data_IF_025611217261
#
_entry.id   IF_025611217261
#
_cell.length_a   1.000
_cell.length_b   1.000
_cell.length_c   1.000
_cell.angle_alpha   90.00
_cell.angle_beta   90.00
_cell.angle_gamma   90.00
#
_symmetry.space_group_name_H-M   'P 1'
#
loop_
_entity.id
_entity.type
_entity.pdbx_description
1 polymer ?
#
# COMPACT_ATOMS: atom_id res chain seq x y z
N UNK A 1 -3.70 -2.35 29.20
CA UNK A 1 -4.25 -3.41 29.45
C UNK A 1 -5.01 -3.86 28.55
N UNK A 2 -5.00 -5.28 28.32
CA UNK A 2 -5.94 -6.18 26.89
C UNK A 2 -7.35 -5.79 27.55
N UNK A 3 -8.22 -5.59 26.39
CA UNK A 3 -9.44 -5.96 27.12
C UNK A 3 -9.73 -7.74 27.15
N UNK A 4 -10.33 -7.93 28.04
CA UNK A 4 -10.30 -10.04 28.44
C UNK A 4 -11.49 -10.11 27.16
N UNK A 5 -11.36 -11.15 26.53
CA UNK A 5 -12.82 -11.59 25.80
C UNK A 5 -13.82 -12.31 26.24
N UNK A 6 -15.13 -11.78 25.30
CA UNK A 6 -16.63 -11.78 25.82
C UNK A 6 -17.01 -12.32 24.49
N UNK A 7 -17.69 -13.72 24.49
CA UNK A 7 -18.54 -14.17 23.80
C UNK A 7 -19.14 -13.40 22.46
N UNK A 8 -19.68 -12.41 23.71
CA UNK A 8 -20.77 -11.33 22.73
C UNK A 8 -19.55 -10.36 21.74
N UNK A 9 -18.51 -10.76 21.80
CA UNK A 9 -17.64 -9.98 20.95
C UNK A 9 -17.89 -10.23 19.46
N UNK A 10 -18.38 -11.93 19.04
CA UNK A 10 -18.92 -12.94 17.99
C UNK A 10 -20.36 -12.22 17.49
N UNK A 11 -21.29 -11.73 18.16
CA UNK A 11 -22.56 -11.27 17.78
C UNK A 11 -22.43 -10.36 16.67
N UNK A 12 -23.03 -11.04 15.43
CA UNK A 12 -22.77 -9.75 14.07
C UNK A 12 -23.64 -9.18 14.46
N UNK A 13 -23.61 -7.76 14.49
CA UNK A 13 -25.02 -6.36 14.68
C UNK A 13 -25.13 -6.08 13.73
N UNK A 14 -24.39 -6.31 12.49
CA UNK A 14 -24.72 -5.25 10.89
C UNK A 14 -23.60 -5.72 10.10
N UNK A 15 -24.38 -5.81 8.93
CA UNK A 15 -23.70 -5.95 7.70
C UNK A 15 -23.48 -4.52 7.00
N UNK A 16 -22.37 -4.69 6.42
CA UNK A 16 -21.23 -3.33 5.17
C UNK A 16 -21.01 -3.85 4.37
N UNK A 17 -21.12 -3.34 3.21
CA UNK A 17 -20.38 -3.05 1.92
C UNK A 17 -18.98 -3.22 2.05
N UNK A 18 -18.34 -4.40 1.73
CA UNK A 18 -16.68 -4.66 1.43
C UNK A 18 -16.30 -4.60 0.07
N UNK A 19 -15.47 -4.61 -0.47
CA UNK A 19 -14.59 -4.84 -1.64
C UNK A 19 -15.05 -5.84 -2.32
N UNK A 20 -15.18 -5.64 -3.82
CA UNK A 20 -15.65 -6.46 -4.89
C UNK A 20 -16.67 -6.67 -4.48
N UNK A 21 -18.05 -6.04 -3.88
CA UNK A 21 -19.72 -6.63 -3.43
C UNK A 21 -19.39 -7.58 -2.92
N UNK A 22 -18.46 -7.77 -1.69
CA UNK A 22 -19.20 -8.82 -0.53
C UNK A 22 -19.40 -7.67 0.28
N UNK A 23 -20.32 -8.44 1.57
CA UNK A 23 -20.98 -8.21 2.69
C UNK A 23 -20.11 -8.58 3.76
N UNK A 24 -19.60 -7.41 4.58
CA UNK A 24 -18.39 -7.81 5.85
C UNK A 24 -19.37 -7.95 6.68
N UNK A 25 -18.97 -8.58 7.74
CA UNK A 25 -19.85 -8.30 9.37
C UNK A 25 -19.66 -7.46 9.85
N UNK A 26 -20.52 -7.05 10.53
CA UNK A 26 -19.60 -6.00 11.71
C UNK A 26 -19.97 -6.33 12.77
N UNK A 27 -19.01 -7.14 13.79
CA UNK A 27 -19.30 -7.90 15.22
C UNK A 27 -19.59 -6.84 16.22
N UNK A 28 -19.71 -6.91 17.41
CA UNK A 28 -19.73 -6.33 18.26
C UNK A 28 -18.66 -6.36 19.40
N UNK A 29 -18.15 -5.56 18.75
CA UNK A 29 -16.59 -4.89 19.60
C UNK A 29 -16.46 -4.45 20.36
N UNK A 30 -15.93 -4.75 22.07
CA UNK A 30 -15.96 -4.12 22.97
C UNK A 30 -15.23 -2.88 23.22
N UNK A 31 -14.14 -2.41 21.88
CA UNK A 31 -13.95 -1.24 21.92
C UNK A 31 -14.02 -0.76 20.39
N UNK A 32 -13.79 0.87 19.70
CA UNK A 32 -13.83 1.06 18.40
C UNK A 32 -12.88 0.56 17.69
N UNK A 33 -13.35 0.27 16.40
CA UNK A 33 -11.93 0.03 15.33
C UNK A 33 -10.67 0.83 15.57
N UNK A 34 -11.20 1.87 15.40
CA UNK A 34 -10.09 3.16 15.80
C UNK A 34 -9.05 3.25 16.40
N UNK A 35 -9.78 2.79 17.90
CA UNK A 35 -8.97 2.96 18.87
C UNK A 35 -8.24 1.43 19.12
N UNK A 36 -8.32 0.18 18.82
CA UNK A 36 -7.91 -0.53 18.45
C UNK A 36 -6.78 -0.28 17.59
N UNK A 37 -7.02 0.00 15.83
CA UNK A 37 -5.76 0.34 15.53
C UNK A 37 -4.93 1.27 16.14
N UNK A 38 -5.09 2.44 16.67
CA UNK A 38 -4.45 3.52 17.01
C UNK A 38 -3.60 3.19 18.40
N UNK A 39 -4.13 1.92 19.00
CA UNK A 39 -3.47 1.41 20.33
C UNK A 39 -2.48 0.91 19.82
N UNK A 40 -2.49 -0.30 18.68
CA UNK A 40 -2.13 -1.42 17.96
C UNK A 40 -0.59 -0.50 17.05
N UNK A 41 -0.94 0.51 16.20
CA UNK A 41 0.16 1.25 15.70
C UNK A 41 1.17 2.28 16.77
N UNK A 42 0.68 2.35 17.84
CA UNK A 42 1.45 2.89 18.68
C UNK A 42 2.25 2.00 19.82
N UNK A 43 2.27 0.67 19.48
CA UNK A 43 2.66 -0.83 20.00
C UNK A 43 2.24 -0.90 21.49
N UNK A 44 0.85 -0.36 21.89
CA UNK A 44 0.16 -0.67 23.30
C UNK A 44 -0.98 -1.24 22.77
N UNK A 45 -1.31 -2.40 21.91
CA UNK A 45 -2.25 -2.98 21.63
C UNK A 45 -3.74 -3.33 23.28
N UNK A 46 -4.50 -2.80 22.97
CA UNK A 46 -5.81 -2.89 23.66
C UNK A 46 -6.61 -4.09 23.06
N UNK A 47 -6.80 -4.47 22.13
CA UNK A 47 -8.02 -5.48 21.38
C UNK A 47 -7.16 -6.14 20.06
N UNK A 48 -7.27 -6.97 19.73
CA UNK A 48 -6.91 -7.63 18.46
C UNK A 48 -7.42 -6.69 17.20
N UNK A 49 -6.96 -6.78 16.26
CA UNK A 49 -7.03 -5.94 15.10
C UNK A 49 -7.14 -6.34 14.04
N UNK A 50 -8.16 -6.61 13.36
CA UNK A 50 -8.67 -7.01 11.84
C UNK A 50 -8.23 -6.21 10.83
N UNK A 51 -7.54 -6.79 9.85
CA UNK A 51 -7.10 -5.50 8.75
C UNK A 51 -7.78 -5.40 7.79
N UNK A 52 -9.19 -6.29 7.59
CA UNK A 52 -10.45 -5.42 6.63
C UNK A 52 -11.21 -4.24 7.09
N UNK A 53 -10.84 -3.92 8.37
CA UNK A 53 -11.99 -2.55 8.81
C UNK A 53 -11.36 -1.47 8.97
N UNK A 54 -9.91 -1.10 8.27
CA UNK A 54 -9.28 0.21 8.59
C UNK A 54 -10.06 1.03 6.81
N UNK A 55 -10.23 1.86 6.91
CA UNK A 55 -10.88 2.63 5.86
C UNK A 55 -9.62 2.81 4.61
N UNK A 56 -10.14 2.23 3.41
CA UNK A 56 -9.17 2.69 2.39
C UNK A 56 -9.55 3.51 1.81
N UNK A 57 -9.09 4.57 1.18
CA UNK A 57 -9.66 5.76 0.83
C UNK A 57 -8.51 6.18 -0.45
N UNK A 58 -8.66 6.19 -2.20
CA UNK A 58 -7.90 5.94 -2.97
C UNK A 58 -8.73 7.15 -3.67
N UNK A 59 -8.61 8.39 -3.76
CA UNK A 59 -9.63 9.43 -4.39
C UNK A 59 -8.97 9.31 -6.44
N UNK A 60 -10.05 9.67 -6.75
CA UNK A 60 -9.93 10.06 -8.10
C UNK A 60 -8.58 10.78 -8.91
N UNK A 61 -8.56 11.66 -7.82
CA UNK A 61 -7.73 13.14 -8.39
C UNK A 61 -6.25 12.35 -8.33
N UNK A 62 -6.00 11.59 -7.47
CA UNK A 62 -4.78 10.70 -8.11
C UNK A 62 -4.71 10.08 -9.29
N UNK A 63 -4.17 9.98 -10.10
CA UNK A 63 -4.62 9.32 -11.40
C UNK A 63 -4.17 8.09 -11.60
N UNK A 64 -3.33 7.22 -10.97
CA UNK A 64 -2.72 6.40 -10.74
C UNK A 64 -3.89 5.00 -10.43
N UNK A 65 -4.86 5.98 -9.27
CA UNK A 65 -5.79 5.33 -8.81
C UNK A 65 -7.12 4.75 -9.53
N UNK A 66 -7.12 5.56 -10.71
CA UNK A 66 -8.27 5.61 -11.87
C UNK A 66 -7.03 4.43 -12.63
N UNK A 67 -6.37 4.28 -13.16
CA UNK A 67 -5.01 3.81 -13.85
C UNK A 67 -5.18 1.99 -13.56
N UNK A 68 -4.73 2.39 -12.38
CA UNK A 68 -4.91 0.81 -11.66
C UNK A 68 -6.07 -0.29 -11.09
N UNK A 69 -7.18 0.89 -11.84
CA UNK A 69 -8.77 0.34 -11.40
C UNK A 69 -9.29 0.13 -10.20
N UNK A 70 -8.56 1.24 -9.16
CA UNK A 70 -8.57 0.59 -7.70
C UNK A 70 -9.10 2.22 -7.06
N UNK A 71 -10.09 2.70 -7.09
CA UNK A 71 -11.00 3.68 -6.65
C UNK A 71 -12.05 3.63 -5.21
N UNK A 72 -11.36 4.02 -4.35
CA UNK A 72 -12.38 3.86 -3.54
C UNK A 72 -12.71 4.98 -2.60
N UNK A 73 -13.73 6.19 -2.92
CA UNK A 73 -13.88 7.38 -2.69
C UNK A 73 -15.54 7.45 -3.03
N UNK A 74 -16.03 8.36 -1.96
CA UNK A 74 -17.66 8.20 -2.35
C UNK A 74 -18.32 8.60 -3.69
N UNK A 75 -17.67 8.78 -4.44
CA UNK A 75 -18.41 8.51 -5.74
C UNK A 75 -18.17 6.89 -6.38
N UNK A 76 -16.95 6.19 -5.66
CA UNK A 76 -16.60 5.02 -6.26
C UNK A 76 -16.48 4.97 -7.99
N UNK A 77 -16.03 3.80 -8.17
CA UNK A 77 -15.56 3.17 -9.55
C UNK A 77 -15.71 1.60 -9.58
N UNK A 78 -16.39 1.45 -10.86
CA UNK A 78 -16.12 -0.33 -11.32
C UNK A 78 -14.99 -0.14 -11.71
N UNK A 79 -14.20 -1.44 -11.42
CA UNK A 79 -12.79 -1.85 -11.94
C UNK A 79 -12.63 -1.81 -13.00
N UNK A 80 -14.32 -2.33 -14.65
CA UNK A 80 -13.96 -2.23 -15.72
C UNK A 80 -14.10 -0.52 -16.36
N UNK A 81 -14.01 0.01 -15.54
CA UNK A 81 -14.18 1.41 -16.08
C UNK A 81 -12.29 2.44 -15.49
N UNK A 82 -11.63 1.85 -15.14
CA UNK A 82 -10.29 1.67 -14.61
C UNK A 82 -9.41 1.29 -16.02
N UNK A 83 -7.98 1.85 -16.05
CA UNK A 83 -7.25 1.78 -16.86
C UNK A 83 -7.29 3.39 -17.54
N UNK A 84 -6.13 3.28 -18.47
CA UNK A 84 -5.98 4.35 -19.36
C UNK A 84 -4.57 4.99 -18.63
N UNK A 85 -4.14 6.30 -18.69
CA UNK A 85 -2.74 7.05 -18.67
C UNK A 85 -2.96 7.19 -17.16
N UNK A 86 -1.42 6.94 -16.50
CA UNK A 86 -1.55 7.11 -15.09
C UNK A 86 -0.77 8.85 -15.06
N UNK A 87 -0.52 9.19 -14.12
CA UNK A 87 0.67 10.18 -14.09
C UNK A 87 1.81 11.01 -14.56
N UNK A 88 2.19 9.42 -15.02
CA UNK A 88 3.38 9.76 -16.15
C UNK A 88 2.75 10.06 -17.66
N UNK A 89 1.55 9.44 -17.93
CA UNK A 89 0.93 9.24 -19.38
C UNK A 89 1.31 7.62 -19.49
N UNK A 90 1.91 6.90 -18.73
CA UNK A 90 2.32 5.43 -19.08
C UNK A 90 0.01 4.41 -19.43
N UNK A 91 -0.06 4.30 -20.55
CA UNK A 91 -0.90 3.63 -20.49
C UNK A 91 -1.37 2.33 -19.95
N UNK A 92 -2.73 2.04 -19.07
CA UNK A 92 -2.75 0.52 -17.90
C UNK A 92 -3.88 0.32 -18.69
N UNK A 93 -4.27 -1.09 -18.78
CA UNK A 93 -5.15 -1.87 -19.17
C UNK A 93 -5.60 -2.63 -17.85
N UNK A 94 -7.15 -2.52 -17.93
CA UNK A 94 -7.83 -3.11 -16.71
C UNK A 94 -7.64 -4.93 -17.38
N UNK A 95 -7.25 -5.89 -16.60
CA UNK A 95 -6.85 -7.17 -16.89
C UNK A 95 -8.05 -7.69 -15.38
N UNK A 96 -9.19 -8.36 -16.02
CA UNK A 96 -10.07 -9.27 -15.15
C UNK A 96 -9.44 -9.98 -13.63
N UNK A 97 -8.90 -11.27 -14.97
CA UNK A 97 -8.65 -12.44 -14.45
C UNK A 97 -7.32 -11.90 -13.18
N UNK A 98 -6.39 -10.93 -13.67
CA UNK A 98 -5.90 -10.28 -12.79
C UNK A 98 -6.02 -9.41 -11.56
N UNK A 99 -7.45 -9.08 -11.39
CA UNK A 99 -8.59 -8.40 -10.38
C UNK A 99 -7.80 -6.77 -10.52
N UNK A 100 -7.08 -6.47 -11.54
CA UNK A 100 -6.95 -4.91 -11.49
C UNK A 100 -6.07 -4.71 -12.98
N UNK A 101 -5.16 -3.23 -13.25
CA UNK A 101 -4.73 -2.96 -14.55
C UNK A 101 -3.19 -3.09 -14.45
N UNK A 102 -3.43 -3.55 -15.50
CA UNK A 102 -1.38 -3.92 -15.85
C UNK A 102 -1.04 -2.75 -17.14
N UNK A 103 0.23 -2.51 -17.09
CA UNK A 103 0.63 -2.05 -18.15
C UNK A 103 1.30 -3.05 -19.25
N UNK A 104 0.85 -3.12 -20.54
CA UNK A 104 0.83 -3.89 -21.77
C UNK A 104 2.48 -4.46 -21.81
N UNK A 105 2.77 -5.38 -21.42
CA UNK A 105 4.50 -5.92 -21.67
C UNK A 105 4.85 -5.71 -23.27
N UNK A 106 5.78 -5.70 -23.18
CA UNK A 106 6.50 -5.38 -24.30
C UNK A 106 6.77 -4.46 -25.28
N UNK A 107 5.99 -3.91 -24.62
CA UNK A 107 5.86 -1.90 -25.16
C UNK A 107 6.51 -1.04 -24.18
N UNK A 108 7.78 -1.55 -24.05
CA UNK A 108 8.51 -0.07 -22.30
C UNK A 108 8.39 1.16 -22.80
N UNK A 109 8.30 1.99 -22.19
CA UNK A 109 8.48 3.56 -22.78
C UNK A 109 9.83 3.60 -22.44
N UNK A 110 11.10 3.20 -21.55
CA UNK A 110 11.92 3.07 -21.42
C UNK A 110 13.13 1.95 -21.57
N UNK A 111 13.49 1.95 -23.15
CA UNK A 111 14.36 0.89 -22.91
C UNK A 111 15.40 0.68 -22.24
N UNK A 112 15.93 1.83 -21.57
CA UNK A 112 17.32 2.15 -20.47
C UNK A 112 16.89 2.94 -19.45
N UNK A 113 17.38 2.80 -18.57
CA UNK A 113 17.10 3.79 -17.48
C UNK A 113 17.88 5.25 -17.76
N UNK A 114 18.76 5.82 -18.60
CA UNK A 114 19.30 6.84 -18.41
C UNK A 114 18.42 7.45 -19.14
N UNK A 115 17.24 6.91 -19.88
CA UNK A 115 16.86 7.50 -20.97
C UNK A 115 15.52 8.57 -19.94
N UNK A 116 15.21 8.11 -18.82
CA UNK A 116 14.35 8.94 -17.93
C UNK A 116 14.84 10.26 -17.66
N UNK A 117 16.04 10.88 -17.81
CA UNK A 117 16.51 12.52 -17.93
C UNK A 117 15.73 12.81 -18.83
N UNK A 118 15.78 12.54 -19.93
CA UNK A 118 15.20 13.40 -21.35
C UNK A 118 13.46 12.88 -21.76
N UNK A 119 12.96 12.02 -21.48
CA UNK A 119 11.70 11.63 -22.00
C UNK A 119 10.37 11.38 -20.68
N UNK A 120 11.28 11.47 -19.43
CA UNK A 120 10.03 10.81 -18.32
C UNK A 120 9.57 12.93 -18.03
N UNK A 121 8.27 12.99 -18.28
CA UNK A 121 7.60 14.42 -18.03
C UNK A 121 6.97 14.77 -16.75
N UNK A 122 7.41 15.27 -15.30
CA UNK A 122 7.07 14.90 -14.10
C UNK A 122 5.64 15.57 -14.09
N UNK A 123 4.56 15.20 -13.13
CA UNK A 123 3.05 15.77 -13.30
C UNK A 123 3.31 17.05 -12.88
N UNK A 124 2.70 18.23 -13.01
CA UNK A 124 2.05 19.08 -12.79
C UNK A 124 1.26 18.70 -11.17
N UNK A 125 1.52 18.18 -9.92
CA UNK A 125 0.40 18.01 -9.17
C UNK A 125 -0.51 19.41 -8.40
N UNK A 126 -0.05 20.31 -8.72
CA UNK A 126 -0.72 21.69 -8.89
C UNK A 126 -1.68 21.92 -9.17
N UNK A 127 -1.80 21.69 -10.37
CA UNK A 127 -3.27 21.50 -11.45
C UNK A 127 -3.95 20.86 -11.27
N UNK A 128 -4.08 19.79 -10.46
CA UNK A 128 -5.21 19.17 -10.26
C UNK A 128 -6.34 19.43 -9.77
N UNK A 129 -7.30 19.19 -9.77
CA UNK A 129 -8.34 19.17 -8.71
C UNK A 129 -8.63 19.00 -7.18
N UNK A 130 -7.75 19.35 -6.42
CA UNK A 130 -7.77 18.85 -5.34
C UNK A 130 -9.32 19.34 -3.96
N UNK A 131 -9.70 20.88 -4.48
CA UNK A 131 -10.38 21.63 -3.85
C UNK A 131 -11.88 20.70 -4.39
N UNK A 132 -12.21 20.45 -5.65
CA UNK A 132 -13.33 19.72 -6.19
C UNK A 132 -13.36 17.96 -5.85
N UNK A 133 -12.24 17.76 -5.69
CA UNK A 133 -12.25 16.42 -4.90
C UNK A 133 -12.57 15.90 -3.48
N UNK A 134 -11.69 17.06 -2.78
CA UNK A 134 -11.98 17.12 -1.77
C UNK A 134 -13.19 17.27 -1.18
N UNK A 135 -14.32 18.10 -2.00
CA UNK A 135 -15.57 18.63 -2.30
C UNK A 135 -16.51 17.29 -1.81
N UNK A 136 -16.08 16.98 -3.43
CA UNK A 136 -16.86 15.34 -3.62
C UNK A 136 -16.93 14.65 -2.55
N UNK A 137 -15.40 14.45 -1.96
CA UNK A 137 -15.53 13.62 -0.61
C UNK A 137 -15.86 14.09 0.39
N UNK A 138 -16.74 14.84 0.83
CA UNK A 138 -17.02 15.30 1.93
C UNK A 138 -17.75 14.40 2.45
N UNK A 139 -17.28 14.09 4.15
CA UNK A 139 -18.18 13.13 5.06
C UNK A 139 -18.20 11.64 4.25
N UNK A 140 -17.33 11.34 3.94
CA UNK A 140 -16.43 10.13 3.10
C UNK A 140 -15.51 9.51 4.22
N UNK A 141 -14.72 10.26 4.32
CA UNK A 141 -13.83 9.86 5.88
C UNK A 141 -14.10 9.76 7.02
N UNK A 142 -14.82 8.59 7.36
CA UNK A 142 -15.41 8.54 8.62
C UNK A 142 -14.79 9.00 10.38
N UNK A 143 -14.65 9.40 10.56
CA UNK A 143 -13.70 10.15 12.35
C UNK A 143 -13.66 9.22 13.01
N UNK A 144 -15.07 7.96 13.27
CA UNK A 144 -14.71 6.54 13.91
C UNK A 144 -13.87 5.97 13.19
N UNK A 145 -13.55 5.98 11.65
CA UNK A 145 -12.83 4.64 10.92
C UNK A 145 -11.27 5.26 10.94
N UNK A 146 -10.20 4.22 10.83
CA UNK A 146 -8.66 4.84 10.64
C UNK A 146 -8.72 4.75 9.40
N UNK A 147 -8.82 5.62 8.56
CA UNK A 147 -8.78 6.36 7.41
C UNK A 147 -7.05 6.13 7.00
N UNK A 148 -7.01 5.35 5.90
CA UNK A 148 -5.82 5.21 5.43
C UNK A 148 -5.67 5.20 3.94
N UNK A 149 -4.90 6.33 2.93
CA UNK A 149 -4.90 6.42 1.92
C UNK A 149 -3.73 5.44 1.32
N UNK A 150 -3.92 4.83 0.29
CA UNK A 150 -3.46 4.07 -0.88
C UNK A 150 -2.44 4.55 -1.54
N UNK A 151 -1.37 4.61 -2.22
CA UNK A 151 -0.47 4.92 -3.16
C UNK A 151 -0.21 3.34 -3.82
N UNK A 152 -0.99 3.18 -5.23
CA UNK A 152 -0.54 1.92 -5.58
C UNK A 152 1.08 1.38 -6.93
N UNK A 153 1.45 2.04 -6.34
CA UNK A 153 2.77 2.12 -7.31
C UNK A 153 3.83 2.44 -6.77
N UNK A 154 4.67 1.84 -6.00
CA UNK A 154 6.08 2.44 -5.14
C UNK A 154 7.09 2.48 -6.38
N UNK A 155 8.34 2.56 -5.85
CA UNK A 155 9.47 2.63 -6.46
C UNK A 155 9.63 1.53 -7.48
N UNK A 156 9.52 0.37 -7.15
CA UNK A 156 9.95 -0.69 -8.41
C UNK A 156 8.90 -0.80 -9.12
N UNK A 157 7.71 -0.78 -8.49
CA UNK A 157 6.93 -0.88 -9.42
C UNK A 157 6.34 0.35 -10.47
N UNK A 158 6.93 1.30 -10.43
CA UNK A 158 6.79 2.87 -10.78
C UNK A 158 7.92 2.11 -12.08
N UNK A 159 9.19 1.72 -11.60
CA UNK A 159 10.43 1.18 -12.89
C UNK A 159 9.51 0.50 -13.81
N UNK A 160 8.76 -0.71 -13.14
CA UNK A 160 8.49 -1.95 -13.99
C UNK A 160 7.49 -1.08 -14.71
N UNK A 161 6.53 0.33 -14.42
CA UNK A 161 5.78 0.59 -15.46
C UNK A 161 6.05 1.22 -16.57
N UNK A 162 7.13 1.76 -16.57
CA UNK A 162 8.58 2.41 -17.32
C UNK A 162 9.59 1.76 -18.36
N UNK A 163 9.38 0.25 -17.66
CA UNK A 163 10.52 -0.27 -17.95
C UNK A 163 10.26 -1.72 -18.55
N UNK A 164 9.18 -2.37 -18.21
CA UNK A 164 8.39 -3.54 -18.22
C UNK A 164 9.68 -4.18 -16.47
N UNK A 165 8.79 -5.28 -16.54
CA UNK A 165 9.52 -6.24 -15.25
C UNK A 165 10.82 -6.46 -15.72
N UNK A 166 11.53 -7.19 -17.07
CA UNK A 166 12.57 -7.58 -17.61
C UNK A 166 13.72 -6.10 -17.14
N UNK A 167 13.27 -5.17 -18.23
CA UNK A 167 14.37 -3.90 -17.87
C UNK A 167 14.15 -3.25 -16.80
N UNK A 168 13.18 -3.31 -15.71
CA UNK A 168 13.44 -2.76 -14.39
C UNK A 168 14.41 -3.95 -13.64
N UNK A 169 13.95 -4.94 -13.42
CA UNK A 169 14.86 -6.04 -12.45
C UNK A 169 16.59 -5.83 -13.42
N UNK A 170 16.65 -5.81 -14.71
CA UNK A 170 17.73 -5.58 -15.07
C UNK A 170 18.76 -4.14 -14.63
N UNK A 171 17.92 -3.05 -14.64
CA UNK A 171 18.15 -1.70 -14.60
C UNK A 171 18.91 -2.09 -12.89
N UNK A 172 18.00 -2.10 -12.18
CA UNK A 172 18.38 -2.01 -10.45
C UNK A 172 20.07 -2.99 -10.56
N UNK A 173 20.10 -3.67 -11.29
CA UNK A 173 21.39 -4.59 -11.41
C UNK A 173 22.72 -4.46 -12.15
N UNK A 174 22.58 -3.63 -13.15
CA UNK A 174 23.50 -3.08 -13.85
C UNK A 174 24.33 -1.89 -13.79
N UNK A 175 25.52 -1.59 -13.48
CA UNK A 175 25.88 -1.00 -13.30
C UNK A 175 26.42 0.43 -13.67
N UNK A 176 26.08 0.37 -15.49
CA UNK A 176 25.56 1.49 -16.59
C UNK A 176 24.37 2.47 -15.94
N UNK A 177 23.64 1.97 -15.27
CA UNK A 177 21.89 2.40 -15.04
C UNK A 177 21.60 2.36 -13.95
N UNK A 178 22.10 1.79 -12.60
CA UNK A 178 22.05 2.15 -11.34
C UNK A 178 22.04 3.39 -10.76
N UNK A 179 22.69 4.45 -11.18
CA UNK A 179 22.51 5.79 -10.56
C UNK A 179 21.66 6.11 -11.16
N UNK A 180 21.58 6.02 -12.53
CA UNK A 180 19.88 6.66 -13.19
C UNK A 180 18.79 5.89 -12.15
N UNK A 181 18.60 4.91 -11.87
CA UNK A 181 17.60 4.48 -11.37
C UNK A 181 17.50 4.93 -9.70
N UNK A 182 18.90 5.40 -9.27
CA UNK A 182 19.15 5.73 -7.80
C UNK A 182 18.35 7.68 -7.83
N UNK A 183 18.74 8.23 -9.41
CA UNK A 183 18.26 9.35 -9.25
C UNK A 183 17.33 10.25 -9.66
N UNK A 184 16.17 8.96 -10.56
CA UNK A 184 15.15 8.63 -10.36
C UNK A 184 14.27 8.62 -9.46
N UNK A 185 14.86 7.48 -8.48
CA UNK A 185 13.64 7.47 -7.27
C UNK A 185 13.84 8.50 -6.23
N UNK A 186 15.36 9.38 -6.18
CA UNK A 186 15.34 10.51 -5.49
C UNK A 186 14.35 11.47 -5.90
N UNK A 187 13.96 11.66 -7.11
CA UNK A 187 13.38 12.91 -7.51
C UNK A 187 11.48 11.97 -7.69
N UNK A 188 11.38 10.86 -7.95
CA UNK A 188 10.14 10.53 -7.50
C UNK A 188 9.74 10.56 -6.12
N UNK A 189 10.45 10.59 -4.75
CA UNK A 189 10.23 10.64 -3.76
C UNK A 189 9.73 11.71 -3.40
N UNK A 190 10.39 13.29 -3.84
CA UNK A 190 10.71 14.35 -3.68
C UNK A 190 9.06 14.63 -4.20
N UNK A 191 8.62 13.94 -4.97
CA UNK A 191 7.23 13.93 -5.43
C UNK A 191 6.45 13.38 -4.77
N UNK A 192 6.27 12.37 -4.24
CA UNK A 192 5.42 11.58 -3.15
C UNK A 192 5.34 12.65 -1.90
N UNK A 193 6.62 12.58 -1.31
CA UNK A 193 6.05 13.40 -0.68
C UNK A 193 5.12 14.91 -0.80
N UNK A 194 5.45 15.24 -1.95
CA UNK A 194 4.82 16.60 -2.64
C UNK A 194 2.77 15.77 -2.37
N UNK A 195 2.96 14.86 -2.89
CA UNK A 195 1.52 14.26 -3.56
C UNK A 195 0.54 14.18 -1.86
N UNK A 196 1.76 13.54 -1.18
CA UNK A 196 1.21 12.97 0.20
C UNK A 196 0.95 14.73 1.36
N UNK A 197 1.90 15.15 1.14
CA UNK A 197 1.45 16.73 1.44
C UNK A 197 0.16 17.52 0.98
N UNK A 198 -0.40 17.54 -0.23
CA UNK A 198 -1.60 17.64 -1.12
C UNK A 198 -2.40 17.00 -0.14
N UNK A 199 -2.33 15.62 0.01
CA UNK A 199 -3.42 14.34 0.56
C UNK A 199 -3.63 14.91 2.06
N UNK A 200 -2.69 14.74 2.81
CA UNK A 200 -2.94 15.60 3.90
C UNK A 200 -3.97 16.85 4.06
N UNK A 201 -3.14 17.81 3.43
CA UNK A 201 -3.79 18.80 3.73
C UNK A 201 -5.85 19.08 2.67
N UNK A 202 -6.10 18.15 1.95
CA UNK A 202 -6.99 18.42 1.37
C UNK A 202 -7.95 17.06 2.22
N UNK A 203 -7.34 16.33 2.82
CA UNK A 203 -7.99 15.12 3.36
C UNK A 203 -7.28 14.96 4.35
N UNK A 204 -7.97 15.85 5.58
CA UNK A 204 -7.45 15.99 6.69
C UNK A 204 -7.98 14.63 8.17
N UNK A 205 -8.83 14.23 7.79
CA UNK A 205 -9.46 13.19 8.30
C UNK A 205 -8.64 11.79 8.34
N UNK A 206 -7.46 11.86 7.64
CA UNK A 206 -6.44 10.20 6.66
C UNK A 206 -5.61 10.07 8.34
N UNK A 207 -5.63 9.03 8.90
CA UNK A 207 -4.52 8.55 9.77
C UNK A 207 -2.90 8.06 9.25
N UNK A 208 -3.06 7.54 7.92
CA UNK A 208 -1.90 7.58 7.19
C UNK A 208 -2.02 7.02 6.34
N UNK A 209 -0.98 6.00 5.66
CA UNK A 209 -0.86 5.83 4.06
C UNK A 209 -0.56 4.47 4.14
N UNK A 210 -0.86 3.59 3.14
CA UNK A 210 -0.39 2.58 2.48
C UNK A 210 0.17 2.42 1.30
N UNK A 211 1.57 1.83 1.35
CA UNK A 211 1.97 2.28 0.19
C UNK A 211 2.14 0.65 -0.14
N UNK A 212 2.09 0.30 -1.39
CA UNK A 212 2.18 -0.75 -2.10
C UNK A 212 3.03 -1.13 -3.14
N UNK A 213 4.24 -1.40 -3.06
CA UNK A 213 5.43 -2.06 -4.07
C UNK A 213 5.59 -3.46 -4.18
N UNK A 214 5.51 -4.12 -5.24
CA UNK A 214 5.57 -5.34 -5.09
C UNK A 214 7.37 -5.98 -5.49
N UNK A 215 7.43 -6.55 -4.19
CA UNK A 215 9.33 -7.57 -4.54
C UNK A 215 9.22 -8.69 -4.71
N UNK A 216 7.93 -9.60 -4.60
CA UNK A 216 8.33 -10.76 -4.81
C UNK A 216 7.39 -11.78 -5.99
N UNK A 217 7.55 -12.79 -6.00
CA UNK A 217 6.81 -13.44 -6.83
C UNK A 217 6.17 -14.38 -5.57
N UNK A 218 5.67 -15.22 -5.91
CA UNK A 218 4.73 -15.85 -4.79
C UNK A 218 6.01 -16.91 -4.36
N UNK A 219 7.01 -17.11 -4.76
CA UNK A 219 8.14 -18.85 -4.18
C UNK A 219 9.24 -17.63 -3.76
N UNK A 220 9.57 -16.61 -4.40
CA UNK A 220 10.53 -16.17 -3.78
C UNK A 220 10.69 -14.75 -4.34
N UNK A 221 11.96 -13.47 -3.61
CA UNK A 221 11.66 -12.24 -3.43
C UNK A 221 12.12 -11.80 -4.93
N UNK A 222 12.19 -10.83 -5.82
CA UNK A 222 12.85 -10.67 -7.12
C UNK A 222 14.19 -10.42 -6.82
N UNK A 223 14.64 -9.72 -5.58
CA UNK A 223 16.26 -9.53 -5.81
C UNK A 223 16.86 -9.26 -4.07
N UNK A 224 17.86 -9.73 -4.44
CA UNK A 224 18.51 -9.90 -2.60
C UNK A 224 17.90 -8.83 -1.37
N UNK A 225 17.91 -9.25 -0.16
CA UNK A 225 18.54 -8.45 0.90
C UNK A 225 19.27 -7.08 1.05
N UNK A 226 20.31 -7.62 -0.29
CA UNK A 226 21.35 -6.32 -0.08
C UNK A 226 20.70 -5.15 -1.60
N UNK A 227 20.39 -6.04 -2.16
CA UNK A 227 19.74 -4.90 -3.65
C UNK A 227 18.59 -4.04 -2.90
N UNK A 228 17.27 -5.05 -2.50
CA UNK A 228 17.00 -4.09 -1.49
C UNK A 228 17.26 -2.89 -0.82
N UNK A 229 18.04 -3.17 0.04
CA UNK A 229 19.15 -1.55 0.66
C UNK A 229 19.36 -0.63 0.39
N UNK A 230 19.88 -1.15 -1.30
CA UNK A 230 20.81 -0.26 -1.60
C UNK A 230 19.99 0.54 -2.52
N UNK A 231 19.10 -0.33 -3.02
CA UNK A 231 17.87 0.54 -3.75
C UNK A 231 16.96 0.96 -3.51
N UNK A 232 16.33 1.01 -2.68
CA UNK A 232 15.13 1.04 -2.23
C UNK A 232 15.14 1.69 -1.02
N UNK A 233 15.49 1.24 0.06
CA UNK A 233 15.32 1.62 1.58
C UNK A 233 15.71 3.14 1.58
N UNK A 234 17.10 3.85 1.06
CA UNK A 234 16.93 5.30 1.11
C UNK A 234 16.02 6.04 0.66
N UNK A 235 15.50 5.67 -0.15
CA UNK A 235 14.20 6.78 -0.78
C UNK A 235 12.98 5.98 0.16
N UNK A 236 12.36 5.20 0.38
CA UNK A 236 11.14 4.85 1.30
C UNK A 236 11.60 5.18 2.68
N UNK A 237 12.71 5.41 2.82
CA UNK A 237 13.13 5.94 4.46
C UNK A 237 12.86 7.75 4.51
N UNK A 238 12.90 8.00 3.47
CA UNK A 238 12.99 9.90 3.39
C UNK A 238 11.30 10.24 3.25
N UNK A 239 10.69 8.94 2.67
CA UNK A 239 9.01 9.03 2.52
C UNK A 239 8.34 8.81 4.43
N UNK A 240 8.58 7.99 4.54
CA UNK A 240 8.46 7.22 6.31
C UNK A 240 8.54 8.21 7.00
N UNK A 241 9.77 8.92 7.41
CA UNK A 241 10.47 9.93 8.30
C UNK A 241 9.64 11.18 7.78
N UNK A 242 9.12 11.91 6.61
CA UNK A 242 8.34 13.16 6.14
C UNK A 242 6.99 12.77 6.86
N UNK A 243 6.59 11.36 6.60
CA UNK A 243 4.76 11.23 7.17
C UNK A 243 4.99 11.25 8.49
N UNK A 244 5.98 10.45 9.56
CA UNK A 244 6.29 10.43 10.62
C UNK A 244 6.24 11.73 11.19
N UNK A 245 7.02 12.77 10.86
CA UNK A 245 7.04 13.82 11.28
C UNK A 245 5.85 14.78 10.94
N UNK A 246 4.56 14.39 10.11
CA UNK A 246 3.41 15.05 10.31
C UNK A 246 2.43 14.08 11.11
N UNK A 247 3.05 13.29 12.11
CA UNK A 247 2.30 11.97 12.93
C UNK A 247 1.26 10.99 11.93
N UNK A 248 1.35 10.67 10.82
CA UNK A 248 1.06 9.65 10.20
C UNK A 248 1.60 8.86 10.18
N UNK A 249 0.71 7.52 9.79
CA UNK A 249 1.27 6.35 10.21
C UNK A 249 1.58 5.69 8.45
N UNK A 250 2.47 4.73 8.81
CA UNK A 250 2.95 4.37 7.15
C UNK A 250 2.92 2.62 7.13
N UNK A 251 1.87 2.07 6.52
CA UNK A 251 1.75 0.87 6.30
C UNK A 251 2.21 0.47 4.96
N UNK A 252 2.74 -0.93 5.14
CA UNK A 252 3.53 -1.23 3.48
C UNK A 252 2.72 -2.65 3.23
N UNK A 253 2.30 -2.62 2.04
CA UNK A 253 1.68 -2.93 1.09
C UNK A 253 2.55 -3.99 0.33
N UNK A 254 3.30 -5.49 -0.06
CA UNK A 254 4.38 -6.00 -0.91
C UNK A 254 3.87 -7.46 -0.84
N UNK A 255 3.07 -7.60 -2.13
CA UNK A 255 3.04 -9.28 -2.79
C UNK A 255 3.79 -10.08 -2.83
N UNK A 256 3.89 -11.73 -2.60
CA UNK A 256 4.76 -12.18 -3.01
C UNK A 256 5.61 -12.55 -1.98
N UNK A 257 6.82 -13.57 -2.17
CA UNK A 257 6.87 -14.29 -0.75
C UNK A 257 8.31 -13.12 -0.37
N UNK A 258 8.09 -12.67 0.65
CA UNK A 258 8.92 -11.50 0.94
C UNK A 258 9.47 -11.45 2.49
N UNK A 259 9.58 -12.49 3.10
CA UNK A 259 10.14 -12.82 4.35
C UNK A 259 11.33 -12.24 4.83
N UNK A 260 12.28 -12.86 3.96
CA UNK A 260 13.53 -12.04 3.76
C UNK A 260 13.86 -10.51 3.82
N UNK A 261 12.42 -10.06 3.30
CA UNK A 261 13.05 -8.45 3.32
C UNK A 261 12.13 -7.62 4.44
N UNK A 262 11.57 -8.13 5.39
CA UNK A 262 11.37 -7.70 6.44
C UNK A 262 12.34 -7.22 6.98
N UNK A 263 13.69 -7.24 7.57
CA UNK A 263 14.31 -6.54 8.21
C UNK A 263 14.43 -4.92 7.27
N UNK A 264 14.79 -5.16 6.27
CA UNK A 264 14.48 -4.08 5.17
C UNK A 264 12.99 -2.67 4.92
N UNK A 265 12.14 -3.31 5.13
CA UNK A 265 11.32 -2.83 5.76
C UNK A 265 10.89 -2.13 6.96
N UNK A 266 11.65 -2.86 8.03
CA UNK A 266 12.00 -2.29 9.29
C UNK A 266 13.07 -0.60 8.88
N UNK A 267 14.00 -1.20 8.13
CA UNK A 267 15.01 -0.15 8.09
C UNK A 267 14.25 1.52 7.10
N UNK A 268 13.25 1.09 6.33
CA UNK A 268 12.34 1.81 5.76
C UNK A 268 11.58 2.78 7.02
N UNK A 269 11.36 2.36 8.04
CA UNK A 269 10.87 2.72 8.59
C UNK A 269 8.98 2.49 8.47
N UNK A 270 8.25 1.58 8.10
CA UNK A 270 7.00 1.20 8.11
C UNK A 270 6.53 0.44 9.06
N UNK A 271 5.47 1.33 9.37
CA UNK A 271 4.95 1.18 11.49
C UNK A 271 4.55 -0.26 10.64
N UNK A 272 3.82 -0.88 9.94
CA UNK A 272 2.92 -2.26 9.45
C UNK A 272 3.09 -3.09 8.35
N UNK A 273 3.53 -4.11 8.11
CA UNK A 273 3.32 -5.16 6.95
C UNK A 273 2.58 -5.94 7.08
N UNK A 274 1.35 -5.97 6.42
CA UNK A 274 0.01 -7.44 5.45
C UNK A 274 1.06 -8.44 5.12
N UNK A 275 1.70 -9.02 5.09
CA UNK A 275 2.45 -9.95 4.32
C UNK A 275 1.22 -11.11 3.47
N UNK A 276 1.60 -11.74 2.72
CA UNK A 276 0.26 -12.60 1.75
C UNK A 276 0.70 -14.17 2.33
N UNK A 277 -0.80 -14.85 2.18
CA UNK A 277 -0.65 -16.35 2.93
C UNK A 277 0.66 -17.06 2.71
N UNK A 278 1.19 -16.95 1.50
CA UNK A 278 2.86 -18.01 1.24
C UNK A 278 4.04 -17.66 2.21
N UNK A 279 4.16 -16.62 3.22
CA UNK A 279 4.69 -16.59 3.72
C UNK A 279 4.68 -16.93 5.38
N UNK A 280 5.23 -17.20 5.66
CA UNK A 280 5.59 -17.47 7.33
C UNK A 280 4.80 -16.38 8.10
N UNK A 281 3.68 -15.76 8.36
CA UNK A 281 3.67 -14.98 8.85
C UNK A 281 3.71 -14.87 10.22
N UNK A 282 3.23 -16.31 11.39
CA UNK A 282 3.82 -16.63 12.74
C UNK A 282 5.36 -16.38 13.02
N UNK A 283 6.20 -17.28 12.29
CA UNK A 283 7.66 -16.82 11.73
C UNK A 283 7.98 -14.93 11.77
N UNK A 284 7.10 -14.57 11.17
CA UNK A 284 7.79 -13.65 11.11
C UNK A 284 7.48 -12.03 12.33
N UNK A 285 6.42 -12.53 12.47
CA UNK A 285 5.87 -11.78 13.91
C UNK A 285 6.79 -12.40 14.81
N UNK A 286 7.40 -13.18 15.10
CA UNK A 286 8.08 -14.27 16.12
C UNK A 286 9.63 -13.64 16.26
N UNK A 287 10.03 -13.22 14.97
CA UNK A 287 11.38 -12.42 14.47
C UNK A 287 11.14 -11.23 14.56
N UNK A 288 10.21 -10.30 14.54
CA UNK A 288 10.38 -8.95 14.08
C UNK A 288 9.05 -8.14 14.73
N UNK A 289 7.47 -8.87 15.33
CA UNK A 289 7.14 -8.66 16.03
C UNK A 289 6.91 -7.37 16.77
N UNK A 290 8.02 -7.21 17.65
CA UNK A 290 8.62 -6.34 18.33
C UNK A 290 8.84 -4.89 17.60
N UNK A 291 9.64 -4.62 16.26
CA UNK A 291 9.80 -3.75 15.46
C UNK A 291 8.52 -2.96 14.81
N UNK A 292 8.12 -4.28 13.96
CA UNK A 292 7.35 -3.83 12.77
C UNK A 292 5.58 -4.40 13.37
N UNK A 293 4.34 -4.20 13.20
CA UNK A 293 3.33 -5.11 13.05
C UNK A 293 3.07 -5.99 11.45
N UNK A 294 3.14 -7.01 12.40
CA UNK A 294 2.74 -7.91 11.48
C UNK A 294 1.32 -8.47 11.16
N UNK A 295 0.21 -8.33 9.76
CA UNK A 295 -0.32 -9.34 10.01
C UNK A 295 -0.05 -11.07 9.51
N UNK A 296 -0.91 -11.78 10.53
CA UNK A 296 -0.59 -12.76 10.81
C UNK A 296 -1.43 -13.43 10.18
N UNK A 297 -2.04 -14.87 9.53
CA UNK A 297 -2.91 -15.85 9.04
C UNK A 297 -2.76 -17.06 10.32
N UNK A 298 -3.88 -17.36 10.25
CA UNK A 298 -4.17 -18.43 11.23
C UNK A 298 -3.96 -19.53 10.25
N UNK A 299 -2.97 -20.80 10.82
CA UNK A 299 -2.85 -21.86 10.33
C UNK A 299 -3.81 -22.76 10.98
N UNK A 300 -5.49 -22.69 10.30
CA UNK A 300 -5.87 -23.73 10.38
C UNK A 300 -6.11 -24.56 9.19
N UNK A 301 -6.34 -25.76 9.66
CA UNK A 301 -6.68 -26.73 8.43
C UNK A 301 -8.06 -26.36 8.20
N UNK A 302 -7.91 -26.79 6.73
CA UNK A 302 -10.21 -26.84 6.05
C UNK A 302 -10.64 -26.99 6.93
N UNK A 303 -10.69 -27.83 7.78
CA UNK A 303 -11.72 -28.87 8.22
C UNK A 303 -11.42 -28.75 9.98
N UNK A 304 -10.98 -27.51 10.15
CA UNK A 304 -10.54 -27.80 11.73
C UNK A 304 -12.20 -26.65 12.12
N UNK A 305 -12.27 -27.52 13.49
CA UNK A 305 -14.15 -27.84 14.00
C UNK A 305 -13.90 -25.99 14.76
N UNK A 306 -15.11 -25.80 14.98
CA UNK A 306 -15.39 -24.20 15.83
C UNK A 306 -14.41 -23.62 17.19
N UNK A 307 -14.01 -25.08 17.73
CA UNK A 307 -13.14 -24.53 18.58
C UNK A 307 -11.79 -24.32 18.64
N UNK A 308 -11.01 -25.23 17.09
CA UNK A 308 -9.99 -24.79 16.65
C UNK A 308 -9.77 -23.41 16.28
N UNK A 309 -10.83 -22.84 15.49
CA UNK A 309 -10.82 -21.43 14.93
C UNK A 309 -10.58 -20.62 16.13
#
# INVERSE_FOLDING_TARGET
MSIPFDPKELDIIAMKPGFFGMEIPVYNYPVSLKEAALAAYQRKPIWQLTGMENGFFTPKVYPDNVARAFVFDANGMKPEEGGGKDMFGIEWEYVPQAGGSMVRPGKPFLNDANEWYDKVVWPDIDSWDWEGEAKKNEGYLKPEVFNMISMLNGWFERLISFMDFEGAIMAIFDDDQKDAVKDFYDKLTDLYIKICDKMMTYFPGIAGFNIHDDWGSQKETFFSPAVAEEMLVPYMRRLTDFLHSKGKFCDFHCCGQNLKQVPNMIKCGWDSWSGQQMNDTAKAYELYGDQILIGVYPELAPDASEEEQ
#
